data_IF_920079198912
#
_entry.id   IF_920079198912
#
_cell.length_a   1.000
_cell.length_b   1.000
_cell.length_c   1.000
_cell.angle_alpha   90.00
_cell.angle_beta   90.00
_cell.angle_gamma   90.00
#
_symmetry.space_group_name_H-M   'P 1'
#
loop_
_entity.id
_entity.type
_entity.pdbx_description
1 polymer ?
#
# COMPACT_ATOMS: atom_id res chain seq x y z
N UNK A 1 35.42 -6.66 65.08
CA UNK A 1 34.63 -6.47 63.64
C UNK A 1 34.47 -7.61 62.45
N UNK A 2 32.93 -7.84 62.25
CA UNK A 2 32.50 -8.65 60.89
C UNK A 2 32.12 -7.93 60.50
N UNK A 3 32.36 -7.64 59.10
CA UNK A 3 31.46 -6.91 58.16
C UNK A 3 30.69 -7.69 57.55
N UNK A 4 29.21 -7.77 57.51
CA UNK A 4 28.31 -8.40 56.88
C UNK A 4 28.36 -7.97 55.31
N UNK A 5 28.12 -8.06 54.20
CA UNK A 5 27.84 -8.08 52.82
C UNK A 5 26.53 -7.76 52.70
N UNK A 6 26.37 -6.37 52.26
CA UNK A 6 24.55 -6.30 51.62
C UNK A 6 24.62 -6.69 50.41
N UNK A 7 24.09 -8.28 49.87
CA UNK A 7 23.84 -8.38 48.98
C UNK A 7 22.52 -7.38 47.93
N UNK A 8 22.70 -6.32 47.39
CA UNK A 8 21.58 -5.81 46.58
C UNK A 8 21.55 -6.68 45.26
N UNK A 9 20.00 -7.08 45.19
CA UNK A 9 19.54 -7.92 43.86
C UNK A 9 18.66 -7.03 43.40
N UNK A 10 19.94 -7.02 42.05
CA UNK A 10 19.25 -5.81 41.00
C UNK A 10 17.92 -6.92 40.29
N UNK A 11 16.69 -6.15 40.23
CA UNK A 11 15.88 -6.79 39.71
C UNK A 11 15.50 -6.30 38.56
N UNK A 12 16.31 -6.92 37.60
CA UNK A 12 16.22 -7.21 36.10
C UNK A 12 14.53 -7.23 35.37
N UNK A 13 13.99 -6.28 35.63
CA UNK A 13 12.56 -5.98 35.19
C UNK A 13 12.33 -6.14 33.61
N UNK A 14 12.42 -7.38 33.22
CA UNK A 14 12.12 -7.83 31.71
C UNK A 14 11.02 -7.13 31.50
N UNK A 15 10.75 -6.36 30.79
CA UNK A 15 9.79 -5.55 29.69
C UNK A 15 9.55 -6.68 29.14
N UNK A 16 8.13 -7.02 29.54
CA UNK A 16 7.92 -8.30 28.52
C UNK A 16 7.38 -7.13 26.47
N UNK A 17 7.88 -7.02 25.87
CA UNK A 17 7.36 -6.32 24.61
C UNK A 17 6.70 -7.37 24.20
N UNK A 18 5.30 -7.56 24.16
CA UNK A 18 3.95 -7.59 23.73
C UNK A 18 4.58 -6.87 22.08
N UNK A 19 4.88 -8.21 20.90
CA UNK A 19 5.34 -7.34 19.81
C UNK A 19 3.60 -7.03 18.97
N UNK A 20 2.67 -6.40 19.77
CA UNK A 20 1.14 -5.98 18.80
C UNK A 20 1.28 -5.17 17.27
N UNK A 21 0.22 -5.56 16.90
CA UNK A 21 0.30 -5.47 15.24
C UNK A 21 0.64 -4.14 15.44
N UNK A 22 1.34 -3.30 14.28
CA UNK A 22 1.73 -2.01 14.48
C UNK A 22 0.44 -1.62 13.48
N UNK A 23 -0.43 -2.01 12.64
CA UNK A 23 -1.45 -1.86 11.61
C UNK A 23 -2.20 -2.93 11.78
N UNK A 24 -3.73 -2.64 12.23
CA UNK A 24 -4.93 -3.68 12.15
C UNK A 24 -5.57 -3.05 11.52
N UNK A 25 -6.15 -3.53 9.93
CA UNK A 25 -6.87 -2.80 9.24
C UNK A 25 -7.77 -3.78 8.54
N UNK A 26 -8.30 -2.85 7.43
CA UNK A 26 -9.27 -3.53 6.42
C UNK A 26 -8.97 -2.37 5.23
N UNK A 27 -9.68 -3.06 4.30
CA UNK A 27 -9.78 -2.27 2.89
C UNK A 27 -11.43 -2.16 3.20
N UNK A 28 -11.90 -0.94 3.25
CA UNK A 28 -13.12 -0.30 3.05
C UNK A 28 -13.32 0.36 1.80
N UNK A 29 -12.66 0.18 0.77
CA UNK A 29 -12.21 1.18 -0.42
C UNK A 29 -13.89 1.28 -0.67
N UNK A 30 -14.73 0.70 -1.18
CA UNK A 30 -16.52 0.66 -1.95
C UNK A 30 -16.96 1.48 -1.01
N UNK A 31 -16.81 1.93 0.48
CA UNK A 31 -17.74 2.05 1.34
C UNK A 31 -18.96 3.33 0.53
N UNK A 32 -18.27 4.18 0.37
CA UNK A 32 -19.35 5.02 -0.28
C UNK A 32 -20.00 4.27 -1.57
N UNK A 33 -19.42 3.88 -2.38
CA UNK A 33 -20.65 3.02 -3.57
C UNK A 33 -21.81 2.35 -2.96
N UNK A 34 -21.09 1.68 -1.99
CA UNK A 34 -22.13 0.85 -1.15
C UNK A 34 -23.24 1.89 -0.09
N UNK A 35 -23.26 2.79 -0.02
CA UNK A 35 -23.80 3.78 1.06
C UNK A 35 -24.64 4.41 -0.20
N UNK A 36 -24.13 4.74 -0.89
CA UNK A 36 -24.62 5.38 -2.58
C UNK A 36 -25.88 4.52 -2.69
N UNK A 37 -25.31 3.20 -2.70
CA UNK A 37 -26.28 2.06 -2.88
C UNK A 37 -27.51 1.62 -2.24
N UNK A 38 -27.40 2.79 -0.95
CA UNK A 38 -28.25 2.38 0.28
C UNK A 38 -27.96 1.89 1.32
N UNK A 39 -26.86 0.89 1.68
CA UNK A 39 -26.62 0.15 2.58
C UNK A 39 -26.20 1.42 3.56
N UNK A 40 -26.60 0.30 4.73
CA UNK A 40 -26.59 0.84 6.54
C UNK A 40 -25.68 0.09 7.23
N UNK A 41 -24.63 0.35 7.86
CA UNK A 41 -23.95 -0.73 8.31
C UNK A 41 -24.43 -0.64 10.14
N UNK A 42 -23.95 -1.64 11.20
CA UNK A 42 -24.69 -1.54 12.49
C UNK A 42 -23.69 -2.14 13.37
N UNK A 43 -23.28 -1.54 14.04
CA UNK A 43 -21.97 -2.53 15.23
C UNK A 43 -22.92 -3.82 15.67
N UNK A 44 -22.17 -4.02 16.89
CA UNK A 44 -22.28 -5.61 17.25
C UNK A 44 -23.78 -5.13 18.18
N UNK A 45 -24.22 -4.23 18.59
CA UNK A 45 -25.56 -3.82 19.57
C UNK A 45 -26.96 -3.88 18.55
N UNK A 46 -26.44 -3.66 17.17
CA UNK A 46 -27.63 -3.54 16.16
C UNK A 46 -27.39 -2.11 15.79
N UNK A 47 -26.56 -1.05 16.64
CA UNK A 47 -27.12 0.38 16.24
C UNK A 47 -26.76 1.05 15.29
N UNK A 48 -27.27 1.55 14.05
CA UNK A 48 -26.49 2.10 12.62
C UNK A 48 -25.86 3.27 12.80
N UNK A 49 -24.80 3.27 12.40
CA UNK A 49 -23.16 4.31 12.64
C UNK A 49 -22.92 4.26 11.60
N UNK A 50 -22.03 5.12 11.11
CA UNK A 50 -21.00 5.29 9.85
C UNK A 50 -19.67 4.34 10.20
N UNK A 51 -19.34 3.33 9.01
CA UNK A 51 -18.34 2.66 9.33
C UNK A 51 -17.07 2.81 9.67
N UNK A 52 -16.62 4.04 9.37
CA UNK A 52 -15.20 4.07 10.45
C UNK A 52 -15.70 4.50 11.58
N UNK A 53 -17.11 4.73 12.35
CA UNK A 53 -16.93 4.43 14.10
C UNK A 53 -16.94 3.25 14.10
N UNK A 54 -17.80 2.23 13.38
CA UNK A 54 -17.90 1.49 13.90
C UNK A 54 -16.15 0.50 13.84
N UNK A 55 -15.37 0.62 12.61
CA UNK A 55 -14.38 0.02 12.52
C UNK A 55 -13.11 0.68 13.54
N UNK A 56 -13.19 1.87 13.85
CA UNK A 56 -12.12 2.65 15.10
C UNK A 56 -12.84 1.56 16.59
N UNK A 57 -13.82 1.71 16.85
CA UNK A 57 -14.32 0.96 18.09
C UNK A 57 -14.01 -0.17 17.98
N UNK A 58 -14.07 -0.73 17.01
CA UNK A 58 -13.23 -2.67 16.82
C UNK A 58 -12.08 -2.61 16.82
N UNK A 59 -11.01 -1.54 16.85
CA UNK A 59 -9.65 -1.94 17.44
C UNK A 59 -8.83 -1.69 16.04
N UNK A 60 -9.66 -1.56 15.18
CA UNK A 60 -8.93 -1.02 13.90
C UNK A 60 -8.48 0.14 13.82
N UNK A 61 -6.79 0.28 13.16
CA UNK A 61 -6.14 1.70 13.35
C UNK A 61 -5.71 1.89 12.17
N UNK A 62 -6.04 1.70 11.05
CA UNK A 62 -5.38 1.89 9.79
C UNK A 62 -6.32 0.89 8.75
N UNK A 63 -7.27 1.96 7.56
CA UNK A 63 -7.57 1.60 6.66
C UNK A 63 -7.23 1.63 4.99
N UNK A 64 -7.31 0.72 4.19
CA UNK A 64 -6.24 0.34 3.20
C UNK A 64 -7.71 0.92 1.71
N UNK A 65 -6.90 1.92 0.70
CA UNK A 65 -7.69 2.26 -0.29
C UNK A 65 -7.20 2.35 -1.67
N UNK A 66 -8.31 1.46 -2.26
CA UNK A 66 -7.38 1.16 -3.64
C UNK A 66 -7.41 2.78 -4.24
N UNK A 67 -6.26 2.80 -5.09
CA UNK A 67 -6.89 3.84 -6.40
C UNK A 67 -6.55 3.95 -7.91
N UNK A 68 -7.21 3.91 -8.26
CA UNK A 68 -7.04 4.03 -9.73
C UNK A 68 -6.91 5.13 -10.47
N UNK A 69 -6.84 5.64 -12.05
CA UNK A 69 -5.29 6.46 -11.94
C UNK A 69 -6.87 7.11 -13.21
N UNK A 70 -7.54 6.76 -13.92
CA UNK A 70 -8.71 7.53 -15.17
C UNK A 70 -9.88 6.99 -14.87
N UNK A 71 -10.48 6.00 -13.97
CA UNK A 71 -11.59 5.30 -14.20
C UNK A 71 -13.11 5.66 -14.96
N UNK A 72 -13.67 5.02 -15.89
CA UNK A 72 -14.58 5.98 -16.72
C UNK A 72 -16.10 6.23 -15.45
N UNK A 73 -16.19 6.05 -14.80
CA UNK A 73 -16.99 5.83 -13.64
C UNK A 73 -16.70 6.81 -12.51
N UNK A 74 -15.52 7.16 -12.36
CA UNK A 74 -14.61 8.28 -10.92
C UNK A 74 -14.89 7.12 -10.09
N UNK A 75 -15.05 6.20 -9.94
CA UNK A 75 -15.04 5.56 -8.98
C UNK A 75 -13.35 5.00 -8.65
N UNK A 76 -12.99 4.86 -7.15
CA UNK A 76 -11.65 4.82 -6.61
C UNK A 76 -10.32 5.83 -7.30
N UNK A 77 -11.01 6.87 -8.11
CA UNK A 77 -9.88 8.05 -8.67
C UNK A 77 -9.11 8.66 -7.32
N UNK A 78 -8.56 9.96 -7.42
CA UNK A 78 -8.24 10.87 -6.68
C UNK A 78 -9.03 11.37 -5.51
N UNK A 79 -10.11 12.20 -6.89
CA UNK A 79 -11.21 12.57 -5.84
C UNK A 79 -11.64 11.87 -5.04
N UNK A 80 -12.32 10.37 -5.17
CA UNK A 80 -13.03 9.60 -4.66
C UNK A 80 -11.87 9.44 -3.11
N UNK A 81 -10.86 8.89 -3.34
CA UNK A 81 -9.80 8.55 -1.94
C UNK A 81 -9.88 9.47 -1.51
N UNK A 82 -9.68 10.93 -1.92
CA UNK A 82 -9.59 12.27 -0.93
C UNK A 82 -10.67 12.16 0.22
N UNK A 83 -12.16 11.91 -0.59
CA UNK A 83 -13.33 12.09 0.29
C UNK A 83 -13.28 10.99 1.15
N UNK A 84 -13.20 9.48 0.73
CA UNK A 84 -13.03 8.61 1.89
C UNK A 84 -11.86 8.99 2.80
N UNK A 85 -10.83 9.14 2.69
CA UNK A 85 -9.38 9.42 3.53
C UNK A 85 -9.66 10.43 4.66
N UNK A 86 -10.39 11.38 4.27
CA UNK A 86 -11.25 12.84 4.84
C UNK A 86 -11.90 12.03 6.23
N UNK A 87 -12.69 10.97 6.13
CA UNK A 87 -13.13 10.58 6.91
C UNK A 87 -12.53 9.61 7.84
N UNK A 88 -11.68 8.35 7.23
CA UNK A 88 -10.89 8.35 8.35
C UNK A 88 -9.85 8.56 8.67
N UNK A 89 -9.45 10.18 8.04
CA UNK A 89 -8.89 11.16 9.40
C UNK A 89 -9.64 11.40 10.27
N UNK A 90 -11.09 11.74 10.39
CA UNK A 90 -11.94 12.00 10.95
C UNK A 90 -12.28 11.39 12.25
N UNK A 91 -12.45 10.23 11.89
CA UNK A 91 -12.18 8.95 12.81
C UNK A 91 -11.26 8.63 13.67
N UNK A 92 -9.99 9.28 13.38
CA UNK A 92 -9.05 9.20 13.72
C UNK A 92 -8.22 7.50 13.35
N UNK A 93 -8.49 6.67 11.98
CA UNK A 93 -7.89 6.15 11.12
C UNK A 93 -6.47 6.53 10.62
N UNK A 94 -5.80 5.84 10.46
CA UNK A 94 -4.95 5.68 9.37
C UNK A 94 -5.08 5.33 8.11
N UNK A 95 -4.31 5.75 6.90
CA UNK A 95 -4.58 5.36 5.35
C UNK A 95 -3.35 4.90 5.33
N UNK A 96 -3.61 3.92 4.24
CA UNK A 96 -3.28 2.77 3.49
C UNK A 96 -3.13 3.53 2.18
N UNK A 97 -2.57 3.69 1.25
CA UNK A 97 -3.28 3.89 0.05
C UNK A 97 -2.23 2.78 -1.06
N UNK A 98 -3.29 2.11 -1.97
CA UNK A 98 -2.67 1.21 -2.67
C UNK A 98 -2.96 1.69 -4.37
N UNK A 99 -1.85 1.82 -4.93
CA UNK A 99 -1.81 2.01 -5.89
C UNK A 99 -1.80 0.76 -7.08
N UNK A 100 -2.80 0.68 -7.54
CA UNK A 100 -2.95 0.19 -9.00
C UNK A 100 -2.07 0.17 -10.28
N UNK A 101 -1.80 1.27 -10.67
CA UNK A 101 -1.19 2.28 -11.95
C UNK A 101 -1.95 1.47 -12.56
N UNK A 102 -2.88 1.67 -12.73
CA UNK A 102 -4.30 1.02 -13.74
C UNK A 102 -5.77 2.21 -14.00
N UNK A 103 -6.59 2.10 -14.63
CA UNK A 103 -7.89 2.43 -14.78
C UNK A 103 -9.08 1.43 -14.43
N UNK A 104 -8.07 0.35 -13.74
CA UNK A 104 -9.22 -0.54 -13.33
C UNK A 104 -8.28 -1.67 -12.29
N UNK A 105 -9.00 -2.96 -11.87
CA UNK A 105 -8.81 -3.39 -11.41
C UNK A 105 -6.95 -4.17 -12.02
N UNK A 106 -6.00 -4.45 -11.17
CA UNK A 106 -5.12 -5.01 -11.34
C UNK A 106 -4.60 -5.97 -10.50
N UNK A 107 -4.17 -6.77 -10.72
CA UNK A 107 -4.05 -8.23 -10.36
C UNK A 107 -2.66 -8.94 -11.35
N UNK A 108 -2.07 -10.02 -10.14
CA UNK A 108 -1.45 -10.74 -11.38
C UNK A 108 -2.39 -11.37 -12.69
N UNK A 109 -3.20 -11.69 -12.98
CA UNK A 109 -4.07 -11.66 -14.06
C UNK A 109 -3.60 -10.38 -15.83
N UNK A 110 -3.75 -9.20 -14.66
CA UNK A 110 -4.32 -8.18 -15.36
C UNK A 110 -3.40 -7.19 -14.63
N UNK A 111 -2.62 -6.34 -16.00
CA UNK A 111 -1.51 -4.86 -15.08
C UNK A 111 -2.10 -4.14 -16.00
N UNK A 112 -2.90 -3.80 -16.66
CA UNK A 112 -3.11 -3.06 -17.80
C UNK A 112 -2.41 -1.28 -17.54
N UNK A 113 -2.11 -0.72 -18.25
CA UNK A 113 -1.20 0.54 -18.83
C UNK A 113 -2.84 1.33 -18.85
N UNK A 114 -3.03 2.43 -17.99
CA UNK A 114 -4.04 3.20 -17.84
C UNK A 114 -4.21 3.76 -18.96
N UNK A 115 -5.27 3.90 -19.86
CA UNK A 115 -5.52 4.79 -21.34
C UNK A 115 -4.79 5.75 -21.75
N UNK A 116 -4.61 6.88 -21.10
CA UNK A 116 -3.90 8.07 -21.24
C UNK A 116 -2.26 7.51 -21.49
N UNK A 117 -1.64 6.12 -20.94
CA UNK A 117 -0.35 6.20 -21.03
C UNK A 117 -0.08 4.91 -21.85
N UNK A 118 -0.75 3.91 -22.62
CA UNK A 118 -0.68 3.78 -23.27
C UNK A 118 0.01 3.76 -24.90
N UNK A 119 0.21 5.04 -24.92
CA UNK A 119 1.30 5.50 -26.40
C UNK A 119 2.59 5.89 -25.62
N UNK A 120 2.58 5.84 -24.18
CA UNK A 120 4.45 6.00 -23.93
C UNK A 120 5.05 4.81 -24.15
N UNK A 121 6.47 5.11 -24.55
CA UNK A 121 7.16 4.48 -24.31
C UNK A 121 8.21 4.65 -23.08
N UNK A 122 8.69 3.36 -22.94
CA UNK A 122 9.82 3.43 -21.24
C UNK A 122 9.79 4.47 -21.01
N UNK A 123 10.77 5.37 -21.01
CA UNK A 123 11.06 6.34 -20.44
C UNK A 123 10.14 7.48 -20.07
N UNK A 124 9.36 7.58 -21.31
CA UNK A 124 8.10 8.44 -20.85
C UNK A 124 7.19 7.97 -19.68
N UNK A 125 7.20 6.92 -20.08
CA UNK A 125 5.89 5.73 -18.79
C UNK A 125 6.96 5.88 -17.47
N UNK A 126 8.02 5.60 -16.91
CA UNK A 126 8.86 5.69 -15.82
C UNK A 126 8.85 6.98 -15.73
N UNK A 127 8.84 8.64 -16.35
CA UNK A 127 8.50 9.94 -16.09
C UNK A 127 6.86 9.78 -15.49
N UNK A 128 6.16 9.83 -16.21
CA UNK A 128 4.59 9.71 -16.39
C UNK A 128 4.21 8.80 -14.59
N UNK A 129 5.30 7.92 -14.60
CA UNK A 129 4.39 7.18 -13.27
C UNK A 129 5.15 7.65 -11.65
N UNK A 130 6.43 8.82 -11.83
CA UNK A 130 6.94 9.49 -10.75
C UNK A 130 5.68 10.96 -10.72
N UNK A 131 5.38 11.36 -11.70
CA UNK A 131 4.29 12.82 -11.97
C UNK A 131 3.23 12.48 -11.31
N UNK A 132 2.28 11.11 -11.69
CA UNK A 132 1.24 10.62 -11.38
C UNK A 132 1.22 10.29 -9.85
N UNK A 133 2.38 9.94 -9.39
CA UNK A 133 2.22 9.01 -7.67
C UNK A 133 2.38 10.75 -6.91
N UNK A 134 3.55 11.21 -7.67
CA UNK A 134 3.96 13.17 -6.49
C UNK A 134 2.55 13.74 -7.03
N UNK A 135 1.95 14.07 -7.89
CA UNK A 135 0.67 14.55 -7.72
C UNK A 135 -0.09 14.24 -6.57
N UNK A 136 -0.70 13.11 -6.87
CA UNK A 136 -1.39 12.10 -6.14
C UNK A 136 -0.86 12.91 -4.29
N UNK A 137 0.23 12.26 -3.87
CA UNK A 137 0.73 12.32 -2.64
C UNK A 137 0.45 14.14 -2.32
N UNK A 138 0.68 14.45 -3.07
CA UNK A 138 0.80 16.35 -3.29
C UNK A 138 -0.89 16.91 -2.69
N UNK A 139 -1.68 15.77 -3.92
CA UNK A 139 -2.77 16.22 -3.49
C UNK A 139 -3.52 16.28 -1.89
N UNK A 140 -3.33 14.69 -1.63
CA UNK A 140 -3.14 14.16 -0.34
C UNK A 140 -2.66 15.20 1.30
N UNK A 141 -1.90 15.61 0.85
CA UNK A 141 -1.03 16.86 1.76
C UNK A 141 -1.50 17.85 1.59
N UNK A 142 -2.40 18.43 0.64
CA UNK A 142 -2.69 19.82 0.16
C UNK A 142 -4.40 19.59 0.93
N UNK A 143 -5.11 18.66 0.73
CA UNK A 143 -5.88 17.91 1.84
C UNK A 143 -5.83 17.83 3.18
N UNK A 144 -4.60 17.59 3.89
CA UNK A 144 -4.50 17.76 5.31
C UNK A 144 -4.80 15.98 5.30
N UNK A 145 -4.98 15.57 4.67
CA UNK A 145 -4.83 13.65 4.90
C UNK A 145 -3.37 13.23 4.87
N UNK A 146 -2.82 12.64 6.19
CA UNK A 146 -1.76 12.16 5.66
C UNK A 146 -1.98 10.96 5.75
N UNK A 147 -0.96 9.67 4.74
CA UNK A 147 -0.95 9.09 4.51
C UNK A 147 0.25 8.12 5.21
N UNK A 148 -0.03 6.46 5.55
CA UNK A 148 0.99 5.79 6.50
C UNK A 148 1.63 5.15 5.93
N UNK A 149 1.26 4.60 4.83
CA UNK A 149 1.59 3.69 4.24
C UNK A 149 1.24 3.67 2.49
N UNK A 150 2.28 3.53 1.58
CA UNK A 150 1.53 3.71 -0.10
C UNK A 150 2.33 2.50 -0.11
N UNK A 151 1.43 1.15 -1.28
CA UNK A 151 2.13 0.56 -2.17
C UNK A 151 1.82 1.11 -3.34
N UNK A 152 3.39 0.98 -4.30
CA UNK A 152 3.82 1.29 -5.51
C UNK A 152 3.20 0.05 -6.20
N UNK A 153 1.68 -0.53 -7.04
CA UNK A 153 1.32 -1.51 -7.14
C UNK A 153 0.64 -2.42 -6.39
N UNK A 154 -0.26 -3.29 -7.00
CA UNK A 154 -1.10 -3.54 -6.56
C UNK A 154 -0.87 -5.25 -7.22
N UNK A 155 -0.01 -6.30 -6.36
CA UNK A 155 0.04 -7.90 -6.61
C UNK A 155 0.81 -7.83 -7.74
N UNK A 156 1.67 -6.91 -8.26
CA UNK A 156 2.64 -6.93 -9.05
C UNK A 156 3.67 -8.49 -9.75
N UNK A 157 3.62 -9.15 -9.06
CA UNK A 157 4.09 -10.29 -9.20
C UNK A 157 4.13 -11.00 -11.02
N UNK A 158 3.81 -10.92 -11.79
CA UNK A 158 3.96 -10.84 -12.97
C UNK A 158 4.44 -9.28 -13.23
N UNK A 159 4.54 -8.29 -12.54
CA UNK A 159 5.29 -7.04 -13.21
C UNK A 159 4.03 -5.93 -12.89
N UNK A 160 3.86 -4.99 -14.00
CA UNK A 160 3.04 -3.87 -13.63
C UNK A 160 3.14 -2.96 -15.15
N UNK A 161 2.31 -2.56 -15.30
CA UNK A 161 2.42 -1.55 -16.61
C UNK A 161 2.75 -2.00 -17.97
N UNK A 162 1.86 -3.62 -18.25
CA UNK A 162 2.23 -4.04 -19.40
C UNK A 162 1.92 -3.13 -20.87
N UNK A 163 2.59 -3.34 -21.44
CA UNK A 163 3.62 -4.71 -21.89
C UNK A 163 5.05 -4.17 -21.13
N UNK A 164 5.21 -3.07 -20.75
CA UNK A 164 6.61 -2.50 -20.50
C UNK A 164 7.43 -2.96 -19.25
N UNK A 165 6.37 -3.17 -18.24
CA UNK A 165 6.77 -3.73 -16.71
C UNK A 165 6.62 -5.70 -17.08
N UNK A 166 5.95 -6.23 -17.83
CA UNK A 166 5.83 -7.37 -18.26
C UNK A 166 7.29 -8.12 -17.62
N UNK A 167 7.27 -8.72 -16.52
CA UNK A 167 8.25 -9.85 -16.28
C UNK A 167 8.96 -10.82 -17.24
N UNK A 168 8.32 -11.07 -17.97
CA UNK A 168 8.56 -12.10 -18.91
C UNK A 168 8.99 -11.35 -20.18
N UNK A 169 8.83 -10.32 -20.30
CA UNK A 169 9.40 -9.93 -21.30
C UNK A 169 10.49 -9.36 -21.54
N UNK A 170 11.52 -9.62 -22.37
CA UNK A 170 13.12 -9.01 -22.16
C UNK A 170 13.50 -7.57 -21.96
N UNK A 171 13.93 -7.71 -20.62
CA UNK A 171 14.14 -6.58 -20.27
C UNK A 171 13.08 -5.91 -18.82
N UNK A 172 12.28 -6.49 -19.29
CA UNK A 172 11.06 -6.80 -18.44
C UNK A 172 11.44 -5.93 -16.74
N UNK A 173 11.92 -7.52 -15.83
CA UNK A 173 12.49 -7.19 -14.94
C UNK A 173 13.14 -5.46 -14.73
N UNK A 174 13.73 -5.23 -15.33
CA UNK A 174 15.39 -3.89 -15.39
C UNK A 174 13.59 -2.75 -15.44
N UNK A 175 12.33 -2.91 -16.74
CA UNK A 175 11.80 -2.26 -16.65
C UNK A 175 11.08 -2.31 -15.40
N UNK A 176 10.65 -3.04 -14.53
CA UNK A 176 9.88 -3.16 -13.14
C UNK A 176 10.34 -2.23 -11.92
N UNK A 177 11.73 -2.73 -12.07
CA UNK A 177 12.61 -1.58 -11.53
C UNK A 177 12.41 -0.35 -11.42
N UNK A 178 12.86 0.30 -13.01
CA UNK A 178 13.25 1.71 -12.72
C UNK A 178 11.72 2.54 -12.46
N UNK A 179 10.44 1.26 -12.79
CA UNK A 179 9.06 2.34 -12.89
C UNK A 179 9.01 2.25 -10.75
N UNK A 180 9.30 1.21 -10.48
CA UNK A 180 8.93 1.10 -8.70
C UNK A 180 9.66 2.10 -8.40
N UNK A 181 11.59 2.59 -8.67
CA UNK A 181 12.37 3.50 -8.12
C UNK A 181 11.70 4.49 -8.39
N UNK A 182 11.14 4.87 -9.76
CA UNK A 182 10.22 6.14 -10.29
C UNK A 182 9.04 6.86 -9.24
N UNK A 183 8.32 5.89 -8.98
CA UNK A 183 7.33 5.80 -8.08
C UNK A 183 7.61 6.46 -6.36
N UNK A 184 8.93 5.10 -6.19
CA UNK A 184 9.58 5.63 -5.03
C UNK A 184 10.45 6.80 -4.87
N UNK A 185 11.02 7.46 -5.40
CA UNK A 185 11.71 8.47 -5.43
C UNK A 185 10.18 9.92 -5.31
N UNK A 186 8.90 9.96 -6.09
CA UNK A 186 7.98 10.54 -6.44
C UNK A 186 7.26 10.46 -5.05
N UNK A 187 7.47 9.42 -4.41
CA UNK A 187 6.97 9.50 -3.07
C UNK A 187 8.35 10.35 -1.72
N UNK A 188 9.14 10.26 -1.87
CA UNK A 188 10.52 11.17 -1.11
C UNK A 188 10.15 12.77 -1.33
N UNK A 189 10.17 12.82 -2.80
CA UNK A 189 9.84 14.28 -3.26
C UNK A 189 8.93 14.86 -3.30
N UNK A 190 7.72 14.15 -2.64
CA UNK A 190 6.50 14.80 -2.61
C UNK A 190 6.93 16.13 -1.92
N UNK A 191 5.52 17.28 -1.69
CA UNK A 191 5.68 17.58 0.03
C UNK A 191 4.95 17.29 0.91
N UNK A 192 4.61 15.68 0.73
CA UNK A 192 3.90 14.90 1.59
C UNK A 192 4.99 14.67 2.92
N UNK A 193 4.28 15.01 4.10
CA UNK A 193 5.17 14.74 5.58
C UNK A 193 4.03 14.72 6.85
N UNK A 194 4.79 13.96 7.62
CA UNK A 194 5.79 13.11 7.48
C UNK A 194 6.14 12.25 6.46
N UNK A 195 6.90 11.44 5.27
CA UNK A 195 6.68 10.48 4.51
C UNK A 195 6.09 9.17 4.95
N UNK A 196 5.10 8.45 3.75
CA UNK A 196 4.46 7.65 4.29
C UNK A 196 5.33 6.18 4.08
N UNK A 197 5.56 5.00 4.98
CA UNK A 197 6.12 3.55 4.05
C UNK A 197 5.74 3.29 2.88
N UNK A 198 6.97 3.26 2.14
CA UNK A 198 7.09 2.91 0.88
C UNK A 198 6.43 1.09 1.03
N UNK A 199 5.38 0.49 0.41
CA UNK A 199 5.48 -1.01 0.26
C UNK A 199 5.36 -1.28 -1.18
N UNK A 200 5.92 -2.92 -1.51
CA UNK A 200 6.04 -3.51 -2.69
C UNK A 200 5.16 -4.27 -2.17
N UNK A 201 3.70 -4.43 -2.80
CA UNK A 201 3.01 -5.60 -2.80
C UNK A 201 2.83 -6.75 -3.90
N UNK A 202 3.04 -8.26 -3.08
CA UNK A 202 3.15 -9.45 -4.10
C UNK A 202 1.82 -9.99 -3.34
N UNK A 203 1.24 -10.94 -4.75
CA UNK A 203 0.75 -11.69 -4.21
C UNK A 203 1.30 -13.31 -3.65
N UNK A 204 0.10 -14.26 -3.20
CA UNK A 204 0.88 -15.47 -3.11
C UNK A 204 2.08 -15.68 -1.81
N UNK A 205 1.12 -15.17 -0.76
CA UNK A 205 2.64 -14.62 0.34
C UNK A 205 2.89 -15.37 1.32
N UNK A 206 2.30 -17.03 1.32
CA UNK A 206 2.95 -18.19 1.56
C UNK A 206 3.56 -19.02 0.55
N UNK A 207 4.04 -18.20 -0.57
CA UNK A 207 4.79 -19.39 -1.22
C UNK A 207 6.27 -18.62 -1.43
N UNK A 208 7.13 -18.45 -0.48
CA UNK A 208 8.59 -18.39 -0.29
C UNK A 208 9.18 -18.25 -1.56
N UNK A 209 9.39 -19.36 -2.25
CA UNK A 209 9.76 -19.49 -3.52
C UNK A 209 9.72 -18.10 -4.85
N UNK A 210 8.37 -18.00 -4.42
CA UNK A 210 8.27 -17.08 -5.32
C UNK A 210 8.34 -15.56 -4.97
N UNK A 211 7.99 -15.11 -3.82
CA UNK A 211 8.64 -14.47 -2.98
C UNK A 211 10.27 -13.65 -3.31
N UNK A 212 10.84 -14.72 -3.27
CA UNK A 212 12.11 -14.95 -3.02
C UNK A 212 12.88 -14.49 -4.80
N UNK A 213 12.49 -15.43 -5.87
CA UNK A 213 12.63 -15.26 -7.18
C UNK A 213 12.08 -13.77 -7.38
N UNK A 214 11.18 -12.91 -7.09
CA UNK A 214 11.03 -12.26 -7.85
C UNK A 214 11.61 -10.48 -7.16
N UNK A 215 12.22 -10.54 -5.59
CA UNK A 215 12.93 -9.41 -5.09
C UNK A 215 14.72 -9.90 -5.93
N UNK A 216 14.56 -11.14 -6.08
CA UNK A 216 15.91 -11.17 -6.49
C UNK A 216 16.39 -10.79 -7.79
N UNK A 217 15.24 -11.22 -8.52
CA UNK A 217 15.31 -10.80 -10.02
C UNK A 217 15.52 -9.14 -10.36
N UNK A 218 14.35 -8.88 -10.04
CA UNK A 218 14.27 -7.48 -9.77
C UNK A 218 15.15 -6.57 -9.68
N UNK A 219 15.77 -6.44 -8.22
CA UNK A 219 17.20 -5.91 -7.76
C UNK A 219 17.87 -6.26 -8.27
N UNK A 220 18.43 -7.65 -9.12
CA UNK A 220 19.44 -7.94 -10.04
C UNK A 220 19.37 -7.30 -11.15
N UNK A 221 18.00 -6.89 -11.58
CA UNK A 221 18.09 -6.62 -13.14
C UNK A 221 18.89 -5.28 -13.11
N UNK A 222 19.66 -4.69 -12.59
CA UNK A 222 20.34 -3.58 -13.45
C UNK A 222 19.10 -2.55 -13.40
N UNK A 223 18.08 -2.37 -13.18
CA UNK A 223 16.70 -1.34 -13.10
C UNK A 223 16.97 -0.29 -12.36
N UNK A 224 17.94 -0.21 -10.95
CA UNK A 224 18.63 0.61 -10.01
C UNK A 224 17.00 0.63 -9.15
N UNK A 225 16.18 0.02 -8.56
CA UNK A 225 15.93 -0.06 -7.79
C UNK A 225 16.78 -1.15 -6.72
N UNK A 226 16.58 -0.46 -5.01
CA UNK A 226 17.57 -0.74 -4.06
C UNK A 226 16.55 -0.67 -2.62
N UNK A 227 17.03 -1.78 -2.14
CA UNK A 227 16.48 -1.48 -0.30
C UNK A 227 16.24 -0.61 0.12
N UNK A 228 16.89 0.73 -0.26
CA UNK A 228 16.75 1.59 0.33
C UNK A 228 15.34 2.37 -0.45
N UNK A 229 14.83 1.77 -1.21
CA UNK A 229 13.80 2.33 -2.12
C UNK A 229 12.47 2.22 -1.39
N UNK A 230 12.04 1.11 -0.84
CA UNK A 230 11.19 0.72 0.18
C UNK A 230 11.00 0.03 1.56
N UNK A 231 9.89 0.66 2.55
CA UNK A 231 10.35 0.07 3.85
C UNK A 231 9.71 -0.92 4.32
N UNK A 232 8.76 -1.92 3.65
CA UNK A 232 7.84 -2.78 3.44
C UNK A 232 7.67 -3.67 2.58
N UNK A 233 7.62 -5.23 2.81
CA UNK A 233 7.18 -6.23 1.81
C UNK A 233 5.78 -6.68 2.43
N UNK A 234 4.80 -6.46 1.35
CA UNK A 234 3.32 -6.70 1.46
C UNK A 234 3.18 -7.89 0.67
N UNK A 235 3.04 -9.15 1.48
CA UNK A 235 2.49 -10.47 0.61
C UNK A 235 0.59 -10.38 1.01
N UNK A 236 0.22 -10.91 -0.39
CA UNK A 236 -1.31 -11.07 -0.03
C UNK A 236 -1.28 -12.71 0.52
N UNK A 237 -2.10 -13.11 1.43
CA UNK A 237 -2.39 -14.20 1.71
C UNK A 237 -3.95 -14.46 1.33
N UNK A 238 -4.46 -15.62 0.94
CA UNK A 238 -5.50 -15.89 0.70
C UNK A 238 -6.01 -17.47 1.35
N UNK A 239 -6.67 -18.21 2.38
CA UNK A 239 -6.69 -19.13 2.37
C UNK A 239 -6.84 -20.35 1.54
N UNK A 240 -8.31 -19.68 0.73
CA UNK A 240 -9.06 -20.22 -0.45
C UNK A 240 -8.18 -20.50 -1.43
N UNK A 241 -6.68 -19.59 -1.85
CA UNK A 241 -5.81 -20.21 -3.00
C UNK A 241 -4.60 -20.79 -3.17
N UNK A 242 -4.36 -21.03 -1.80
CA UNK A 242 -2.72 -21.28 -1.27
C UNK A 242 -2.78 -23.11 -1.10
N UNK A 243 -3.88 -23.75 -1.77
CA UNK A 243 -3.74 -25.34 -2.43
C UNK A 243 -4.62 -25.89 -3.54
N UNK A 244 -3.79 -25.32 -4.22
CA UNK A 244 -4.20 -25.12 -6.12
C UNK A 244 -2.89 -25.50 -6.47
#
# INVERSE_FOLDING_TARGET
MRLTPLLSTLLCASSTVFAALPYKGVDWSSLPIEEAAGKKYKNAAGTVQPLETILKSSGVNTVRQRIWVNPSDGNYNLDYNIKLAKRAKAAGLGVYLDFHYSDNWADPGKQVTPAAWQSLAKDALVKQVYDYTKNVLDTFQKNGVQLKLVSIGNEITPGLLFPVGKLSNTGGPANVAALLKSASKAIKESSMSPKPKIMIHLDNGWNWETQKWWYDLVLGSGGGLSLSDFDVQGPLRSLRWAHR
#
